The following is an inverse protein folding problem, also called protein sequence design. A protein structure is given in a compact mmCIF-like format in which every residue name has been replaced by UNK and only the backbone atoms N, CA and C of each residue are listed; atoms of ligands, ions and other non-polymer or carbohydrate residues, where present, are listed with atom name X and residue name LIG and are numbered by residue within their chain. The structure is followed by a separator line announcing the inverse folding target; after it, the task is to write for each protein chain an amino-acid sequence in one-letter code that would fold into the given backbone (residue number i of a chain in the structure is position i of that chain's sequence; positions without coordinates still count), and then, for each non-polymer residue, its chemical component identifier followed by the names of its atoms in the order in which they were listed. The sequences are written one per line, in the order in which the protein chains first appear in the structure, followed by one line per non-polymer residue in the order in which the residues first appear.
data_IF_250592898659
#
_entry.id   IF_250592898659
#
_cell.length_a   1.000
_cell.length_b   1.000
_cell.length_c   1.000
_cell.angle_alpha   90.00
_cell.angle_beta   90.00
_cell.angle_gamma   90.00
#
_symmetry.space_group_name_H-M   'P 1'
#
loop_
_entity.id
_entity.type
_entity.pdbx_description
1 polymer ?
2 non-polymer ?
3 non-polymer ?
4 water ?
#
# COMPACT_ATOMS: atom_id res chain seq x y z
N UNK A 4 10.28 23.51 3.09
CA UNK A 4 10.93 24.37 4.13
C UNK A 4 12.30 23.87 4.57
N UNK A 5 12.40 22.56 4.81
CA UNK A 5 13.66 21.88 5.15
C UNK A 5 14.31 21.31 3.88
N UNK A 6 15.64 21.18 3.89
CA UNK A 6 16.38 20.74 2.69
C UNK A 6 17.00 19.33 2.75
N UNK A 7 17.13 18.75 3.94
CA UNK A 7 17.59 17.36 4.07
C UNK A 7 16.46 16.40 3.66
N UNK A 8 16.84 15.26 3.12
CA UNK A 8 15.86 14.24 2.77
C UNK A 8 15.45 13.46 4.02
N UNK A 9 14.14 13.47 4.31
CA UNK A 9 13.61 12.76 5.48
C UNK A 9 13.18 11.34 5.08
N UNK A 10 13.93 10.36 5.57
CA UNK A 10 13.67 8.95 5.25
C UNK A 10 13.16 8.19 6.47
N UNK A 11 12.28 7.22 6.23
CA UNK A 11 11.86 6.31 7.30
C UNK A 11 12.57 4.98 7.13
N UNK A 12 13.07 4.46 8.25
CA UNK A 12 13.66 3.13 8.29
C UNK A 12 12.89 2.29 9.28
N UNK A 13 12.18 1.28 8.76
CA UNK A 13 11.27 0.50 9.58
C UNK A 13 11.12 -0.93 9.07
N UNK A 14 10.91 -1.85 10.00
CA UNK A 14 10.53 -3.23 9.71
C UNK A 14 9.23 -3.54 10.44
N UNK A 15 8.26 -4.11 9.72
CA UNK A 15 6.95 -4.43 10.30
C UNK A 15 6.39 -5.74 9.74
N UNK A 16 5.41 -6.30 10.45
CA UNK A 16 4.80 -7.56 10.03
C UNK A 16 3.52 -7.33 9.20
N UNK A 17 2.74 -8.39 8.97
CA UNK A 17 1.53 -8.30 8.15
C UNK A 17 0.46 -7.39 8.74
N UNK A 18 0.55 -7.11 10.04
CA UNK A 18 -0.42 -6.25 10.73
C UNK A 18 0.21 -4.96 11.27
N UNK A 19 1.37 -4.60 10.71
CA UNK A 19 2.09 -3.35 11.02
C UNK A 19 2.73 -3.32 12.41
N UNK A 20 2.87 -4.48 13.04
CA UNK A 20 3.55 -4.57 14.34
C UNK A 20 5.04 -4.27 14.16
N UNK A 21 5.57 -3.44 15.06
CA UNK A 21 7.00 -3.13 15.08
C UNK A 21 7.65 -3.45 16.42
N UNK A 22 6.84 -3.62 17.47
CA UNK A 22 7.38 -3.86 18.80
C UNK A 22 6.50 -4.64 19.75
N UNK A 23 7.15 -5.24 20.76
CA UNK A 23 6.49 -6.00 21.81
C UNK A 23 7.29 -5.86 23.10
N UNK A 24 6.64 -5.39 24.15
CA UNK A 24 7.26 -5.19 25.47
C UNK A 24 8.60 -4.45 25.35
N UNK A 25 8.59 -3.33 24.62
CA UNK A 25 9.77 -2.45 24.45
C UNK A 25 10.99 -3.15 23.84
N UNK A 26 10.73 -3.99 22.84
CA UNK A 26 11.73 -4.83 22.20
C UNK A 26 11.24 -5.26 20.81
N UNK A 27 12.13 -5.85 20.03
CA UNK A 27 11.80 -6.44 18.73
C UNK A 27 11.18 -7.82 18.91
N UNK A 28 10.04 -8.07 18.24
CA UNK A 28 9.37 -9.38 18.31
C UNK A 28 10.11 -10.51 17.58
N UNK A 29 11.08 -10.16 16.74
CA UNK A 29 11.80 -11.12 15.91
C UNK A 29 13.30 -10.84 15.92
N UNK A 30 14.08 -11.87 15.70
CA UNK A 30 15.53 -11.71 15.59
C UNK A 30 15.95 -12.04 14.16
N UNK A 31 16.34 -11.01 13.43
CA UNK A 31 16.74 -11.14 12.04
C UNK A 31 18.06 -10.43 11.79
N UNK A 32 19.19 -11.11 12.07
CA UNK A 32 20.52 -10.50 11.93
C UNK A 32 20.80 -9.99 10.51
N UNK A 33 20.30 -10.70 9.50
CA UNK A 33 20.48 -10.31 8.10
C UNK A 33 19.77 -9.00 7.78
N UNK A 34 18.57 -8.82 8.34
CA UNK A 34 17.80 -7.61 8.19
C UNK A 34 18.50 -6.45 8.91
N UNK A 35 19.04 -6.72 10.08
CA UNK A 35 19.81 -5.74 10.86
C UNK A 35 21.08 -5.29 10.14
N UNK A 36 21.69 -6.18 9.35
CA UNK A 36 22.92 -5.81 8.67
C UNK A 36 22.62 -4.96 7.42
N UNK A 37 21.45 -5.17 6.81
CA UNK A 37 20.95 -4.28 5.75
C UNK A 37 20.64 -2.89 6.31
N UNK A 38 20.05 -2.86 7.50
CA UNK A 38 19.79 -1.60 8.20
C UNK A 38 21.08 -0.81 8.43
N UNK A 39 22.12 -1.48 8.92
CA UNK A 39 23.40 -0.86 9.23
C UNK A 39 24.09 -0.35 7.97
N UNK A 40 23.98 -1.11 6.89
CA UNK A 40 24.54 -0.78 5.59
C UNK A 40 23.91 0.50 5.00
N UNK A 41 22.58 0.58 5.09
CA UNK A 41 21.83 1.68 4.51
C UNK A 41 21.93 2.99 5.30
N UNK A 42 21.99 2.87 6.62
CA UNK A 42 21.91 4.04 7.49
C UNK A 42 23.28 4.61 7.80
N UNK A 43 24.32 3.82 7.54
CA UNK A 43 25.68 4.23 7.88
C UNK A 43 26.09 5.56 7.23
N UNK A 44 26.70 6.42 8.04
CA UNK A 44 27.13 7.76 7.63
C UNK A 44 26.00 8.78 7.59
N UNK A 45 24.83 8.40 8.11
CA UNK A 45 23.64 9.25 8.11
C UNK A 45 23.03 9.31 9.51
N UNK A 46 22.46 10.48 9.89
CA UNK A 46 21.93 10.59 11.24
C UNK A 46 20.75 9.66 11.49
N UNK A 47 20.68 9.12 12.72
CA UNK A 47 19.54 8.34 13.19
C UNK A 47 18.69 9.16 14.14
N UNK A 48 17.40 9.26 13.86
CA UNK A 48 16.46 9.97 14.72
C UNK A 48 15.63 8.94 15.45
N UNK A 49 15.78 8.88 16.76
CA UNK A 49 15.11 7.87 17.58
C UNK A 49 14.33 8.46 18.75
N UNK A 50 13.14 7.93 19.00
CA UNK A 50 12.37 8.29 20.18
C UNK A 50 13.12 7.84 21.43
N UNK A 51 12.88 8.54 22.55
CA UNK A 51 13.58 8.23 23.79
C UNK A 51 13.43 6.74 24.19
N UNK A 52 12.20 6.24 24.17
CA UNK A 52 11.95 4.83 24.49
C UNK A 52 12.67 3.89 23.52
N UNK A 53 12.65 4.21 22.23
CA UNK A 53 13.40 3.42 21.27
C UNK A 53 14.89 3.38 21.64
N UNK A 54 15.48 4.53 21.96
CA UNK A 54 16.91 4.57 22.30
C UNK A 54 17.27 3.71 23.52
N UNK A 55 16.47 3.83 24.57
CA UNK A 55 16.79 3.16 25.83
C UNK A 55 16.69 1.63 25.72
N UNK A 56 15.79 1.18 24.85
CA UNK A 56 15.70 -0.24 24.48
C UNK A 56 16.99 -0.73 23.82
N UNK A 57 17.53 0.07 22.90
CA UNK A 57 18.81 -0.23 22.24
C UNK A 57 19.94 -0.17 23.28
N UNK A 58 19.94 0.87 24.10
CA UNK A 58 20.83 0.97 25.25
C UNK A 58 22.17 1.63 25.01
N UNK A 59 22.56 1.78 23.74
CA UNK A 59 23.91 2.29 23.40
C UNK A 59 23.93 3.08 22.08
N UNK A 60 24.82 4.10 21.99
CA UNK A 60 25.00 4.80 20.72
C UNK A 60 25.38 3.84 19.60
N UNK A 61 24.70 3.97 18.46
CA UNK A 61 25.01 3.16 17.29
C UNK A 61 26.16 3.81 16.50
N UNK A 62 27.24 3.04 16.25
CA UNK A 62 28.47 3.57 15.64
C UNK A 62 28.31 4.10 14.22
N UNK A 63 29.14 5.08 13.87
CA UNK A 63 29.22 5.61 12.50
C UNK A 63 28.09 6.51 12.05
N UNK A 64 27.21 6.86 12.99
CA UNK A 64 26.01 7.67 12.70
C UNK A 64 25.78 8.65 13.85
N UNK A 65 25.28 9.85 13.54
CA UNK A 65 24.84 10.79 14.55
C UNK A 65 23.56 10.25 15.20
N UNK A 66 23.63 9.95 16.49
CA UNK A 66 22.44 9.52 17.21
C UNK A 66 21.74 10.72 17.81
N UNK A 67 20.48 10.91 17.41
CA UNK A 67 19.68 12.02 17.90
C UNK A 67 18.42 11.52 18.57
N UNK A 68 18.32 11.79 19.86
CA UNK A 68 17.22 11.29 20.67
C UNK A 68 16.14 12.35 20.91
N UNK A 69 14.89 11.97 20.64
CA UNK A 69 13.75 12.87 20.75
C UNK A 69 12.98 12.63 22.04
N UNK A 70 12.93 13.66 22.88
CA UNK A 70 12.28 13.60 24.19
C UNK A 70 11.73 14.98 24.58
N UNK A 71 10.73 15.00 25.46
CA UNK A 71 10.21 16.25 26.00
C UNK A 71 11.00 16.71 27.23
N UNK A 72 11.88 15.82 27.72
CA UNK A 72 12.72 16.08 28.89
C UNK A 72 13.83 17.07 28.57
N UNK A 73 13.77 18.24 29.20
CA UNK A 73 14.74 19.31 28.93
C UNK A 73 16.10 19.11 29.58
N UNK A 74 16.18 18.23 30.58
CA UNK A 74 17.44 17.91 31.23
C UNK A 74 17.94 16.50 30.92
N UNK A 75 17.42 15.91 29.84
CA UNK A 75 17.85 14.60 29.39
C UNK A 75 19.18 14.72 28.65
N UNK A 76 20.14 13.88 29.02
CA UNK A 76 21.45 13.84 28.38
C UNK A 76 21.98 12.41 28.32
N UNK A 77 22.65 12.07 27.23
CA UNK A 77 23.29 10.77 27.07
C UNK A 77 24.65 10.99 26.39
N UNK A 78 25.68 10.34 26.94
CA UNK A 78 27.03 10.43 26.39
C UNK A 78 27.10 9.88 24.97
N UNK A 79 27.72 10.66 24.08
CA UNK A 79 27.89 10.26 22.68
C UNK A 79 26.64 10.37 21.81
N UNK A 80 25.66 11.15 22.27
CA UNK A 80 24.40 11.35 21.56
C UNK A 80 23.97 12.80 21.64
N UNK A 81 23.21 13.24 20.64
CA UNK A 81 22.57 14.55 20.66
C UNK A 81 21.10 14.41 21.04
N UNK A 82 20.57 15.40 21.74
CA UNK A 82 19.20 15.37 22.22
C UNK A 82 18.38 16.52 21.61
N UNK A 83 17.31 16.17 20.90
CA UNK A 83 16.34 17.15 20.39
C UNK A 83 15.01 17.00 21.14
N UNK A 84 14.15 18.01 21.02
CA UNK A 84 12.89 18.05 21.78
C UNK A 84 11.68 18.30 20.89
N UNK A 85 11.92 18.44 19.59
CA UNK A 85 10.86 18.77 18.63
C UNK A 85 11.29 18.45 17.21
N UNK A 86 10.32 18.39 16.29
CA UNK A 86 10.63 18.18 14.87
C UNK A 86 11.59 19.26 14.38
N UNK A 87 11.28 20.51 14.73
CA UNK A 87 12.04 21.67 14.25
C UNK A 87 13.47 21.68 14.77
N UNK A 88 13.65 21.27 16.03
CA UNK A 88 14.99 21.20 16.61
C UNK A 88 15.83 20.15 15.89
N UNK A 89 15.19 19.03 15.52
CA UNK A 89 15.85 18.00 14.72
C UNK A 89 16.25 18.59 13.37
N UNK A 90 15.35 19.36 12.78
CA UNK A 90 15.62 20.03 11.52
C UNK A 90 16.78 21.03 11.60
N UNK A 91 16.88 21.72 12.74
CA UNK A 91 18.01 22.60 13.00
C UNK A 91 19.32 21.84 13.08
N UNK A 92 19.35 20.77 13.88
CA UNK A 92 20.56 19.95 14.04
C UNK A 92 20.99 19.29 12.73
N UNK A 93 20.03 19.05 11.85
CA UNK A 93 20.29 18.38 10.58
C UNK A 93 20.13 19.29 9.36
N UNK A 94 20.21 20.60 9.57
CA UNK A 94 20.01 21.55 8.46
C UNK A 94 20.94 21.30 7.26
N UNK A 95 22.15 20.80 7.53
CA UNK A 95 23.15 20.58 6.47
C UNK A 95 23.31 19.13 6.02
N UNK A 96 22.56 18.23 6.64
CA UNK A 96 22.65 16.81 6.30
C UNK A 96 22.05 16.53 4.92
N UNK A 97 22.57 15.52 4.24
CA UNK A 97 22.04 15.12 2.95
C UNK A 97 20.74 14.35 3.16
N UNK A 98 20.77 13.37 4.06
CA UNK A 98 19.64 12.49 4.30
C UNK A 98 19.65 12.00 5.75
N UNK A 99 18.50 12.10 6.42
CA UNK A 99 18.35 11.61 7.77
C UNK A 99 17.40 10.43 7.84
N UNK A 100 17.63 9.53 8.79
CA UNK A 100 16.76 8.38 8.97
C UNK A 100 15.93 8.43 10.25
N UNK A 101 14.62 8.56 10.08
CA UNK A 101 13.69 8.39 11.18
C UNK A 101 13.64 6.90 11.49
N UNK A 102 14.04 6.57 12.73
CA UNK A 102 14.37 5.21 13.11
C UNK A 102 13.36 4.57 14.08
N UNK A 103 12.35 5.33 14.51
CA UNK A 103 11.31 4.81 15.41
C UNK A 103 11.42 5.25 16.85
N UNK A 104 10.49 4.81 17.70
CA UNK A 104 9.39 3.94 17.33
C UNK A 104 8.16 4.66 16.81
N UNK A 105 6.99 4.19 17.25
CA UNK A 105 5.71 4.62 16.73
C UNK A 105 5.43 6.11 16.95
N UNK A 106 5.68 6.57 18.17
CA UNK A 106 5.43 7.96 18.52
C UNK A 106 6.27 8.90 17.66
N UNK A 107 7.52 8.52 17.42
CA UNK A 107 8.43 9.28 16.58
C UNK A 107 8.13 9.15 15.08
N UNK A 108 7.68 7.96 14.64
CA UNK A 108 7.18 7.78 13.27
C UNK A 108 5.97 8.68 13.00
N UNK A 109 5.04 8.73 13.96
CA UNK A 109 3.89 9.65 13.88
C UNK A 109 4.36 11.08 13.72
N UNK A 110 5.24 11.51 14.64
CA UNK A 110 5.72 12.88 14.67
C UNK A 110 6.23 13.38 13.32
N UNK A 111 7.01 12.56 12.63
CA UNK A 111 7.67 12.96 11.39
C UNK A 111 6.93 12.53 10.13
N UNK A 112 5.74 11.93 10.29
CA UNK A 112 4.97 11.40 9.15
C UNK A 112 4.61 12.45 8.09
N UNK A 113 4.21 13.68 8.51
CA UNK A 113 3.90 14.70 7.49
C UNK A 113 5.11 15.13 6.64
N UNK A 114 6.31 14.70 7.00
CA UNK A 114 7.53 15.20 6.34
C UNK A 114 8.32 14.15 5.53
N UNK A 115 7.84 12.90 5.53
CA UNK A 115 8.60 11.79 4.91
C UNK A 115 8.68 11.92 3.38
N UNK A 116 9.88 11.73 2.83
CA UNK A 116 10.15 11.77 1.39
C UNK A 116 10.40 10.37 0.85
N UNK A 117 11.04 9.54 1.67
CA UNK A 117 11.48 8.21 1.27
C UNK A 117 11.19 7.19 2.37
N UNK A 118 10.73 6.01 1.97
CA UNK A 118 10.41 4.98 2.94
C UNK A 118 11.20 3.69 2.65
N UNK A 119 12.04 3.29 3.59
CA UNK A 119 12.69 1.98 3.54
C UNK A 119 11.97 1.07 4.53
N UNK A 120 11.10 0.21 4.00
CA UNK A 120 10.27 -0.64 4.85
C UNK A 120 10.47 -2.12 4.56
N UNK A 121 10.87 -2.86 5.59
CA UNK A 121 10.92 -4.30 5.50
C UNK A 121 9.59 -4.91 5.93
N UNK A 122 9.02 -5.76 5.06
CA UNK A 122 7.78 -6.44 5.35
C UNK A 122 8.01 -7.89 5.71
N UNK A 123 7.59 -8.28 6.91
CA UNK A 123 7.82 -9.63 7.42
C UNK A 123 6.53 -10.44 7.38
N UNK A 124 6.58 -11.56 6.67
CA UNK A 124 5.39 -12.34 6.38
C UNK A 124 5.07 -13.34 7.49
N UNK A 125 4.60 -12.77 8.60
CA UNK A 125 4.29 -13.49 9.82
C UNK A 125 3.39 -12.59 10.66
N UNK A 126 2.52 -13.19 11.45
CA UNK A 126 1.66 -12.43 12.34
C UNK A 126 2.14 -12.49 13.81
N UNK A 127 2.91 -11.49 14.21
CA UNK A 127 3.46 -11.41 15.56
C UNK A 127 2.47 -10.83 16.57
N UNK A 128 2.63 -11.24 17.83
CA UNK A 128 2.00 -10.55 18.94
C UNK A 128 2.81 -9.30 19.17
N UNK A 129 2.12 -8.17 19.30
CA UNK A 129 2.80 -6.91 19.57
C UNK A 129 1.93 -5.84 20.18
N UNK A 130 2.56 -4.78 20.67
CA UNK A 130 1.83 -3.66 21.25
C UNK A 130 2.07 -2.34 20.52
N UNK A 131 3.13 -2.29 19.71
CA UNK A 131 3.52 -1.08 18.99
C UNK A 131 3.44 -1.26 17.47
N UNK A 132 2.81 -0.28 16.81
CA UNK A 132 2.44 -0.39 15.39
C UNK A 132 3.01 0.73 14.54
N UNK A 133 3.26 0.43 13.26
CA UNK A 133 3.66 1.45 12.31
C UNK A 133 2.41 2.12 11.77
N UNK A 134 2.37 3.48 11.80
CA UNK A 134 1.21 4.24 11.35
C UNK A 134 0.79 3.91 9.91
N UNK A 135 -0.51 3.97 9.67
CA UNK A 135 -1.09 3.87 8.33
C UNK A 135 -0.53 4.97 7.43
N UNK A 136 -0.40 4.68 6.15
CA UNK A 136 0.12 5.63 5.17
C UNK A 136 -0.65 5.58 3.87
N UNK A 137 -1.15 6.74 3.47
CA UNK A 137 -1.67 6.96 2.12
C UNK A 137 -0.46 7.02 1.20
N UNK A 138 -0.40 6.09 0.25
CA UNK A 138 0.73 5.98 -0.68
C UNK A 138 0.48 6.66 -2.02
N UNK A 139 -0.66 7.34 -2.14
CA UNK A 139 -0.96 8.13 -3.34
C UNK A 139 0.21 9.06 -3.60
N UNK A 140 0.70 9.05 -4.83
CA UNK A 140 1.89 9.82 -5.23
C UNK A 140 3.21 9.30 -4.65
N UNK A 141 3.23 7.99 -4.33
CA UNK A 141 4.47 7.27 -4.02
C UNK A 141 4.67 6.15 -5.03
N UNK A 142 5.94 5.87 -5.33
CA UNK A 142 6.30 4.76 -6.22
C UNK A 142 7.39 3.90 -5.58
N UNK A 143 7.20 2.59 -5.66
CA UNK A 143 8.21 1.64 -5.21
C UNK A 143 9.38 1.68 -6.18
N UNK A 144 10.57 1.97 -5.67
CA UNK A 144 11.76 2.08 -6.51
C UNK A 144 12.75 0.94 -6.27
N UNK A 145 12.40 0.05 -5.34
CA UNK A 145 13.23 -1.11 -5.01
C UNK A 145 12.44 -2.16 -4.24
N UNK A 146 12.64 -3.42 -4.62
CA UNK A 146 12.10 -4.56 -3.87
C UNK A 146 12.98 -5.81 -4.08
N UNK A 147 13.22 -6.54 -3.00
CA UNK A 147 14.05 -7.75 -3.03
C UNK A 147 13.74 -8.67 -1.85
N UNK A 148 13.77 -9.98 -2.11
CA UNK A 148 13.56 -10.99 -1.07
C UNK A 148 14.74 -10.99 -0.10
N UNK A 149 14.44 -11.00 1.20
CA UNK A 149 15.48 -11.11 2.22
C UNK A 149 15.95 -12.53 2.38
N UNK A 150 17.07 -12.72 3.08
CA UNK A 150 17.65 -14.05 3.30
C UNK A 150 16.88 -14.84 4.36
N UNK A 151 16.36 -16.00 3.98
CA UNK A 151 15.77 -16.91 4.95
C UNK A 151 16.66 -18.14 5.10
N UNK A 152 17.08 -18.40 6.35
CA UNK A 152 17.92 -19.55 6.71
C UNK A 152 17.76 -19.85 8.19
N UNK A 153 18.58 -20.76 8.72
CA UNK A 153 18.52 -21.13 10.13
C UNK A 153 18.67 -19.94 11.09
N UNK A 154 19.43 -18.94 10.67
CA UNK A 154 19.68 -17.75 11.46
C UNK A 154 18.61 -16.66 11.27
N UNK A 155 17.86 -16.77 10.16
CA UNK A 155 16.83 -15.79 9.82
C UNK A 155 15.52 -16.49 9.47
N UNK A 156 14.76 -16.90 10.51
CA UNK A 156 13.72 -17.92 10.37
C UNK A 156 12.37 -17.46 9.79
N UNK A 157 12.28 -16.25 9.25
CA UNK A 157 11.04 -15.75 8.66
C UNK A 157 11.22 -15.33 7.20
N UNK A 158 10.11 -15.28 6.46
CA UNK A 158 10.08 -14.72 5.10
C UNK A 158 9.85 -13.21 5.18
N UNK A 159 10.71 -12.45 4.50
CA UNK A 159 10.63 -10.99 4.53
C UNK A 159 11.21 -10.36 3.27
N UNK A 160 10.71 -9.17 2.93
CA UNK A 160 11.14 -8.46 1.74
C UNK A 160 11.53 -7.03 2.09
N UNK A 161 12.57 -6.53 1.40
CA UNK A 161 12.95 -5.13 1.50
C UNK A 161 12.17 -4.33 0.46
N UNK A 162 11.61 -3.20 0.90
CA UNK A 162 10.92 -2.27 0.00
C UNK A 162 11.47 -0.87 0.17
N UNK A 163 11.57 -0.13 -0.94
CA UNK A 163 11.90 1.29 -0.89
C UNK A 163 10.86 2.07 -1.71
N UNK A 164 10.25 3.07 -1.10
CA UNK A 164 9.30 3.94 -1.78
C UNK A 164 9.80 5.37 -1.77
N UNK A 165 9.55 6.07 -2.87
CA UNK A 165 9.88 7.49 -2.98
C UNK A 165 8.62 8.31 -3.24
N UNK A 166 8.55 9.48 -2.58
CA UNK A 166 7.47 10.43 -2.82
C UNK A 166 7.70 11.12 -4.15
N UNK A 167 6.60 11.42 -4.85
CA UNK A 167 6.65 12.20 -6.09
C UNK A 167 6.19 13.65 -5.82
N UNK A 168 6.76 14.62 -6.54
CA UNK A 168 6.32 16.03 -6.42
C UNK A 168 5.24 16.37 -7.45
N UNK B 4 -21.81 15.95 -13.35
CA UNK B 4 -23.20 15.77 -12.81
C UNK B 4 -23.22 14.82 -11.60
N UNK B 5 -22.43 13.77 -11.67
CA UNK B 5 -22.29 12.83 -10.56
C UNK B 5 -21.21 13.31 -9.58
N UNK B 6 -21.40 13.06 -8.30
CA UNK B 6 -20.53 13.61 -7.26
C UNK B 6 -19.54 12.60 -6.67
N UNK B 7 -19.85 11.31 -6.83
CA UNK B 7 -19.01 10.23 -6.34
C UNK B 7 -17.82 10.00 -7.27
N UNK B 8 -16.70 9.55 -6.72
CA UNK B 8 -15.54 9.21 -7.53
C UNK B 8 -15.76 7.87 -8.18
N UNK B 9 -15.70 7.83 -9.52
CA UNK B 9 -15.84 6.58 -10.27
C UNK B 9 -14.48 5.93 -10.48
N UNK B 10 -14.27 4.79 -9.83
CA UNK B 10 -12.98 4.10 -9.92
C UNK B 10 -13.12 2.75 -10.62
N UNK B 11 -12.09 2.37 -11.37
CA UNK B 11 -12.02 1.06 -12.00
C UNK B 11 -11.11 0.14 -11.19
N UNK B 12 -11.60 -1.07 -10.93
CA UNK B 12 -10.83 -2.08 -10.23
C UNK B 12 -10.73 -3.29 -11.15
N UNK B 13 -9.53 -3.52 -11.67
CA UNK B 13 -9.32 -4.59 -12.65
C UNK B 13 -7.92 -5.19 -12.56
N UNK B 14 -7.82 -6.46 -12.95
CA UNK B 14 -6.56 -7.15 -13.17
C UNK B 14 -6.57 -7.73 -14.58
N UNK B 15 -5.48 -7.49 -15.32
CA UNK B 15 -5.36 -7.92 -16.70
C UNK B 15 -3.94 -8.38 -17.03
N UNK B 16 -3.80 -9.17 -18.10
CA UNK B 16 -2.51 -9.68 -18.53
C UNK B 16 -1.89 -8.79 -19.62
N UNK B 17 -0.79 -9.24 -20.20
CA UNK B 17 -0.06 -8.47 -21.23
C UNK B 17 -0.91 -8.10 -22.45
N UNK B 18 -1.96 -8.87 -22.71
CA UNK B 18 -2.85 -8.60 -23.85
C UNK B 18 -4.26 -8.19 -23.43
N UNK B 19 -4.37 -7.63 -22.23
CA UNK B 19 -5.63 -7.08 -21.69
C UNK B 19 -6.72 -8.13 -21.34
N UNK B 20 -6.36 -9.42 -21.34
CA UNK B 20 -7.30 -10.48 -20.96
C UNK B 20 -7.70 -10.32 -19.50
N UNK B 21 -9.00 -10.42 -19.24
CA UNK B 21 -9.51 -10.41 -17.87
C UNK B 21 -10.30 -11.69 -17.51
N UNK B 22 -10.73 -12.44 -18.52
CA UNK B 22 -11.52 -13.64 -18.25
C UNK B 22 -11.46 -14.74 -19.29
N UNK B 23 -11.75 -15.96 -18.85
CA UNK B 23 -11.84 -17.11 -19.74
C UNK B 23 -12.94 -18.05 -19.25
N UNK B 24 -13.86 -18.37 -20.16
CA UNK B 24 -15.00 -19.25 -19.87
C UNK B 24 -15.70 -18.86 -18.55
N UNK B 25 -16.05 -17.58 -18.47
CA UNK B 25 -16.80 -16.99 -17.36
C UNK B 25 -16.17 -17.17 -15.98
N UNK B 26 -14.83 -17.19 -15.94
CA UNK B 26 -14.07 -17.06 -14.68
C UNK B 26 -12.65 -16.51 -14.88
N UNK B 27 -11.90 -16.44 -13.79
CA UNK B 27 -10.55 -15.91 -13.79
C UNK B 27 -9.56 -16.95 -14.35
N UNK B 28 -8.72 -16.54 -15.31
CA UNK B 28 -7.68 -17.41 -15.87
C UNK B 28 -6.54 -17.75 -14.92
N UNK B 29 -6.42 -16.98 -13.82
CA UNK B 29 -5.32 -17.13 -12.86
C UNK B 29 -5.86 -17.15 -11.44
N UNK B 30 -5.15 -17.83 -10.55
CA UNK B 30 -5.48 -17.81 -9.12
C UNK B 30 -4.36 -17.11 -8.39
N UNK B 31 -4.69 -15.92 -7.87
CA UNK B 31 -3.73 -15.08 -7.16
C UNK B 31 -4.35 -14.56 -5.87
N UNK B 32 -4.25 -15.34 -4.77
CA UNK B 32 -4.90 -14.98 -3.51
C UNK B 32 -4.37 -13.66 -2.94
N UNK B 33 -3.10 -13.36 -3.18
CA UNK B 33 -2.48 -12.14 -2.69
C UNK B 33 -3.07 -10.91 -3.39
N UNK B 34 -3.35 -11.07 -4.69
CA UNK B 34 -3.97 -10.02 -5.49
C UNK B 34 -5.41 -9.79 -5.02
N UNK B 35 -6.10 -10.89 -4.71
CA UNK B 35 -7.48 -10.83 -4.22
C UNK B 35 -7.59 -10.17 -2.87
N UNK B 36 -6.56 -10.34 -2.04
CA UNK B 36 -6.50 -9.73 -0.71
C UNK B 36 -6.30 -8.23 -0.80
N UNK B 37 -5.48 -7.79 -1.76
CA UNK B 37 -5.31 -6.37 -2.06
C UNK B 37 -6.62 -5.75 -2.58
N UNK B 38 -7.33 -6.48 -3.44
CA UNK B 38 -8.63 -6.06 -3.94
C UNK B 38 -9.62 -5.83 -2.78
N UNK B 39 -9.66 -6.77 -1.84
CA UNK B 39 -10.57 -6.72 -0.71
C UNK B 39 -10.25 -5.57 0.22
N UNK B 40 -8.96 -5.28 0.39
CA UNK B 40 -8.51 -4.20 1.26
C UNK B 40 -8.87 -2.83 0.70
N UNK B 41 -8.73 -2.69 -0.62
CA UNK B 41 -8.94 -1.42 -1.31
C UNK B 41 -10.42 -1.07 -1.46
N UNK B 42 -11.23 -2.09 -1.69
CA UNK B 42 -12.64 -1.88 -2.04
C UNK B 42 -13.54 -1.89 -0.82
N UNK B 43 -13.01 -2.39 0.29
CA UNK B 43 -13.75 -2.50 1.56
C UNK B 43 -14.39 -1.18 1.97
N UNK B 44 -15.68 -1.24 2.29
CA UNK B 44 -16.45 -0.06 2.70
C UNK B 44 -16.93 0.82 1.55
N UNK B 45 -16.76 0.34 0.31
CA UNK B 45 -17.16 1.07 -0.89
C UNK B 45 -18.00 0.19 -1.81
N UNK B 46 -19.01 0.77 -2.49
CA UNK B 46 -19.86 0.00 -3.39
C UNK B 46 -19.11 -0.71 -4.50
N UNK B 47 -19.54 -1.93 -4.81
CA UNK B 47 -19.05 -2.68 -5.95
C UNK B 47 -20.09 -2.71 -7.07
N UNK B 48 -19.69 -2.22 -8.24
CA UNK B 48 -20.58 -2.23 -9.40
C UNK B 48 -20.17 -3.36 -10.32
N UNK B 49 -21.01 -4.38 -10.46
CA UNK B 49 -20.66 -5.50 -11.32
C UNK B 49 -21.74 -5.88 -12.31
N UNK B 50 -21.31 -6.30 -13.51
CA UNK B 50 -22.21 -6.82 -14.53
C UNK B 50 -22.86 -8.10 -14.07
N UNK B 51 -24.04 -8.40 -14.60
CA UNK B 51 -24.81 -9.58 -14.20
C UNK B 51 -23.98 -10.85 -14.34
N UNK B 52 -23.33 -11.01 -15.49
CA UNK B 52 -22.45 -12.15 -15.74
C UNK B 52 -21.33 -12.22 -14.71
N UNK B 53 -20.71 -11.08 -14.44
CA UNK B 53 -19.65 -11.03 -13.43
C UNK B 53 -20.14 -11.52 -12.08
N UNK B 54 -21.31 -11.03 -11.65
CA UNK B 54 -21.86 -11.42 -10.35
C UNK B 54 -22.13 -12.92 -10.24
N UNK B 55 -22.80 -13.48 -11.24
CA UNK B 55 -23.20 -14.89 -11.21
C UNK B 55 -22.00 -15.84 -11.15
N UNK B 56 -20.91 -15.45 -11.79
CA UNK B 56 -19.64 -16.18 -11.74
C UNK B 56 -19.10 -16.19 -10.30
N UNK B 57 -19.17 -15.05 -9.62
CA UNK B 57 -18.77 -14.96 -8.22
C UNK B 57 -19.72 -15.80 -7.35
N UNK B 58 -21.02 -15.65 -7.60
CA UNK B 58 -22.04 -16.49 -6.99
C UNK B 58 -22.63 -16.02 -5.68
N UNK B 59 -21.98 -15.04 -5.05
CA UNK B 59 -22.30 -14.68 -3.66
C UNK B 59 -22.06 -13.20 -3.42
N UNK B 60 -22.92 -12.56 -2.59
CA UNK B 60 -22.63 -11.20 -2.15
C UNK B 60 -21.25 -11.10 -1.48
N UNK B 61 -20.44 -10.12 -1.89
CA UNK B 61 -19.16 -9.88 -1.26
C UNK B 61 -19.35 -8.99 -0.04
N UNK B 62 -18.86 -9.45 1.13
CA UNK B 62 -19.10 -8.80 2.43
C UNK B 62 -18.47 -7.42 2.58
N UNK B 63 -19.09 -6.58 3.41
CA UNK B 63 -18.54 -5.27 3.76
C UNK B 63 -18.69 -4.18 2.70
N UNK B 64 -19.41 -4.50 1.62
CA UNK B 64 -19.55 -3.58 0.49
C UNK B 64 -20.95 -3.68 -0.10
N UNK B 65 -21.48 -2.56 -0.59
CA UNK B 65 -22.74 -2.54 -1.33
C UNK B 65 -22.54 -3.24 -2.68
N UNK B 66 -23.20 -4.37 -2.87
CA UNK B 66 -23.14 -5.06 -4.15
C UNK B 66 -24.26 -4.57 -5.07
N UNK B 67 -23.87 -3.94 -6.17
CA UNK B 67 -24.84 -3.43 -7.13
C UNK B 67 -24.66 -4.13 -8.46
N UNK B 68 -25.71 -4.82 -8.90
CA UNK B 68 -25.66 -5.61 -10.13
C UNK B 68 -26.36 -4.92 -11.30
N UNK B 69 -25.64 -4.81 -12.41
CA UNK B 69 -26.13 -4.15 -13.61
C UNK B 69 -26.67 -5.18 -14.61
N UNK B 70 -27.95 -5.05 -14.95
CA UNK B 70 -28.63 -5.93 -15.88
C UNK B 70 -29.79 -5.20 -16.59
N UNK B 71 -30.15 -5.66 -17.78
CA UNK B 71 -31.30 -5.12 -18.51
C UNK B 71 -32.60 -5.79 -18.07
N UNK B 72 -32.45 -6.84 -17.28
CA UNK B 72 -33.56 -7.67 -16.81
C UNK B 72 -34.39 -6.91 -15.78
N UNK B 73 -35.59 -6.49 -16.19
CA UNK B 73 -36.44 -5.67 -15.32
C UNK B 73 -37.05 -6.42 -14.13
N UNK B 74 -36.92 -7.75 -14.10
CA UNK B 74 -37.42 -8.56 -13.00
C UNK B 74 -36.34 -9.34 -12.26
N UNK B 75 -35.09 -8.93 -12.43
CA UNK B 75 -33.94 -9.56 -11.78
C UNK B 75 -33.84 -9.13 -10.31
N UNK B 76 -33.72 -10.11 -9.41
CA UNK B 76 -33.55 -9.86 -7.98
C UNK B 76 -32.58 -10.87 -7.40
N UNK B 77 -31.75 -10.42 -6.46
CA UNK B 77 -30.90 -11.32 -5.69
C UNK B 77 -30.76 -10.84 -4.25
N UNK B 78 -30.92 -11.77 -3.32
CA UNK B 78 -30.88 -11.51 -1.88
C UNK B 78 -29.55 -10.89 -1.44
N UNK B 79 -29.63 -9.78 -0.70
CA UNK B 79 -28.45 -9.09 -0.19
C UNK B 79 -27.70 -8.24 -1.21
N UNK B 80 -28.37 -7.93 -2.32
CA UNK B 80 -27.78 -7.14 -3.40
C UNK B 80 -28.77 -6.13 -3.94
N UNK B 81 -28.25 -5.03 -4.47
CA UNK B 81 -29.08 -4.04 -5.15
C UNK B 81 -28.94 -4.22 -6.66
N UNK B 82 -30.02 -3.97 -7.40
CA UNK B 82 -30.00 -4.13 -8.85
C UNK B 82 -30.24 -2.80 -9.57
N UNK B 83 -29.30 -2.44 -10.44
CA UNK B 83 -29.45 -1.29 -11.33
C UNK B 83 -29.60 -1.76 -12.79
N UNK B 84 -30.08 -0.86 -13.64
CA UNK B 84 -30.39 -1.21 -15.03
C UNK B 84 -29.75 -0.26 -16.01
N UNK B 85 -29.01 0.73 -15.50
CA UNK B 85 -28.35 1.74 -16.33
C UNK B 85 -27.28 2.50 -15.55
N UNK B 86 -26.42 3.20 -16.27
CA UNK B 86 -25.41 4.05 -15.67
C UNK B 86 -26.06 5.05 -14.70
N UNK B 87 -27.12 5.70 -15.17
CA UNK B 87 -27.80 6.73 -14.39
C UNK B 87 -28.44 6.19 -13.11
N UNK B 88 -29.05 5.01 -13.19
CA UNK B 88 -29.62 4.39 -11.99
C UNK B 88 -28.54 4.09 -10.95
N UNK B 89 -27.38 3.63 -11.44
CA UNK B 89 -26.22 3.41 -10.59
C UNK B 89 -25.83 4.72 -9.90
N UNK B 90 -25.74 5.79 -10.68
CA UNK B 90 -25.43 7.11 -10.12
C UNK B 90 -26.47 7.60 -9.12
N UNK B 91 -27.73 7.27 -9.33
CA UNK B 91 -28.77 7.57 -8.36
C UNK B 91 -28.57 6.80 -7.04
N UNK B 92 -28.36 5.48 -7.14
CA UNK B 92 -28.10 4.64 -5.96
C UNK B 92 -26.85 5.08 -5.19
N UNK B 93 -25.89 5.67 -5.91
CA UNK B 93 -24.60 6.05 -5.36
C UNK B 93 -24.40 7.57 -5.29
N UNK B 94 -25.51 8.30 -5.28
CA UNK B 94 -25.53 9.76 -5.24
C UNK B 94 -24.61 10.31 -4.15
N UNK B 95 -24.68 9.71 -2.97
CA UNK B 95 -23.99 10.22 -1.78
C UNK B 95 -22.70 9.48 -1.43
N UNK B 96 -22.32 8.53 -2.26
CA UNK B 96 -21.12 7.73 -2.02
C UNK B 96 -19.85 8.53 -2.24
N UNK B 97 -18.82 8.21 -1.47
CA UNK B 97 -17.51 8.83 -1.59
C UNK B 97 -16.85 8.40 -2.90
N UNK B 98 -16.74 7.08 -3.05
CA UNK B 98 -16.06 6.47 -4.17
C UNK B 98 -16.69 5.11 -4.45
N UNK B 99 -16.98 4.85 -5.73
CA UNK B 99 -17.49 3.55 -6.16
C UNK B 99 -16.47 2.80 -7.00
N UNK B 100 -16.54 1.48 -6.98
CA UNK B 100 -15.63 0.64 -7.75
C UNK B 100 -16.35 -0.13 -8.86
N UNK B 101 -16.08 0.26 -10.11
CA UNK B 101 -16.52 -0.53 -11.24
C UNK B 101 -15.65 -1.79 -11.26
N UNK B 102 -16.32 -2.93 -11.16
CA UNK B 102 -15.67 -4.20 -10.82
C UNK B 102 -15.67 -5.19 -11.98
N UNK B 103 -16.30 -4.83 -13.11
CA UNK B 103 -16.31 -5.68 -14.30
C UNK B 103 -17.61 -6.42 -14.54
N UNK B 104 -17.69 -7.20 -15.63
CA UNK B 104 -16.57 -7.43 -16.54
C UNK B 104 -16.49 -6.46 -17.69
N UNK B 105 -16.16 -6.96 -18.89
CA UNK B 105 -15.90 -6.10 -20.05
C UNK B 105 -17.07 -5.19 -20.43
N UNK B 106 -18.29 -5.74 -20.44
CA UNK B 106 -19.48 -4.99 -20.85
C UNK B 106 -19.74 -3.82 -19.93
N UNK B 107 -19.56 -4.06 -18.65
CA UNK B 107 -19.71 -3.04 -17.62
C UNK B 107 -18.54 -2.04 -17.59
N UNK B 108 -17.32 -2.51 -17.85
CA UNK B 108 -16.17 -1.60 -18.02
C UNK B 108 -16.40 -0.64 -19.18
N UNK B 109 -16.89 -1.17 -20.30
CA UNK B 109 -17.29 -0.37 -21.46
C UNK B 109 -18.31 0.70 -21.07
N UNK B 110 -19.42 0.25 -20.46
CA UNK B 110 -20.50 1.12 -20.01
C UNK B 110 -20.02 2.37 -19.28
N UNK B 111 -19.12 2.17 -18.31
CA UNK B 111 -18.69 3.22 -17.42
C UNK B 111 -17.41 3.92 -17.85
N UNK B 112 -16.86 3.52 -18.99
CA UNK B 112 -15.58 4.08 -19.47
C UNK B 112 -15.56 5.62 -19.63
N UNK B 113 -16.62 6.22 -20.21
CA UNK B 113 -16.66 7.69 -20.30
C UNK B 113 -16.60 8.44 -18.96
N UNK B 114 -16.76 7.73 -17.85
CA UNK B 114 -16.90 8.37 -16.53
C UNK B 114 -15.76 8.13 -15.53
N UNK B 115 -14.76 7.32 -15.92
CA UNK B 115 -13.69 6.92 -15.01
C UNK B 115 -12.84 8.09 -14.55
N UNK B 116 -12.60 8.17 -13.24
CA UNK B 116 -11.74 9.20 -12.64
C UNK B 116 -10.40 8.59 -12.21
N UNK B 117 -10.46 7.35 -11.74
CA UNK B 117 -9.31 6.66 -11.16
C UNK B 117 -9.29 5.21 -11.62
N UNK B 118 -8.09 4.70 -11.87
CA UNK B 118 -7.91 3.34 -12.35
C UNK B 118 -6.95 2.56 -11.46
N UNK B 119 -7.48 1.51 -10.82
CA UNK B 119 -6.67 0.55 -10.08
C UNK B 119 -6.51 -0.68 -10.96
N UNK B 120 -5.35 -0.78 -11.60
CA UNK B 120 -5.11 -1.84 -12.57
C UNK B 120 -3.91 -2.71 -12.20
N UNK B 121 -4.17 -4.00 -12.04
CA UNK B 121 -3.11 -4.97 -11.84
C UNK B 121 -2.69 -5.51 -13.20
N UNK B 122 -1.39 -5.43 -13.47
CA UNK B 122 -0.82 -5.94 -14.71
C UNK B 122 -0.09 -7.26 -14.45
N UNK B 123 -0.50 -8.31 -15.16
CA UNK B 123 0.06 -9.64 -14.96
C UNK B 123 0.95 -10.05 -16.14
N UNK B 124 2.22 -10.32 -15.85
CA UNK B 124 3.23 -10.54 -16.87
C UNK B 124 3.21 -11.98 -17.36
N UNK B 125 2.16 -12.31 -18.12
CA UNK B 125 1.94 -13.64 -18.67
C UNK B 125 0.91 -13.50 -19.80
N UNK B 126 0.97 -14.39 -20.79
CA UNK B 126 0.02 -14.38 -21.90
C UNK B 126 -1.01 -15.50 -21.74
N UNK B 127 -2.15 -15.15 -21.16
CA UNK B 127 -3.21 -16.12 -20.91
C UNK B 127 -4.12 -16.30 -22.13
N UNK B 128 -4.68 -17.50 -22.24
CA UNK B 128 -5.74 -17.76 -23.18
C UNK B 128 -7.00 -17.16 -22.55
N UNK B 129 -7.74 -16.38 -23.31
CA UNK B 129 -8.94 -15.73 -22.77
C UNK B 129 -9.93 -15.33 -23.84
N UNK B 130 -11.14 -14.99 -23.42
CA UNK B 130 -12.18 -14.56 -24.33
C UNK B 130 -12.68 -13.14 -24.01
N UNK B 131 -12.40 -12.67 -22.80
CA UNK B 131 -12.90 -11.39 -22.34
C UNK B 131 -11.75 -10.43 -22.05
N UNK B 132 -11.86 -9.22 -22.58
CA UNK B 132 -10.76 -8.23 -22.56
C UNK B 132 -11.14 -6.93 -21.88
N UNK B 133 -10.14 -6.26 -21.32
CA UNK B 133 -10.32 -4.92 -20.78
C UNK B 133 -10.16 -3.93 -21.93
N UNK B 134 -11.15 -3.02 -22.11
CA UNK B 134 -11.13 -2.03 -23.20
C UNK B 134 -9.89 -1.14 -23.22
N UNK B 135 -9.46 -0.79 -24.43
CA UNK B 135 -8.35 0.15 -24.62
C UNK B 135 -8.67 1.48 -23.97
N UNK B 136 -7.63 2.18 -23.53
CA UNK B 136 -7.78 3.48 -22.90
C UNK B 136 -6.69 4.46 -23.34
N UNK B 137 -7.11 5.67 -23.74
CA UNK B 137 -6.16 6.76 -23.98
C UNK B 137 -5.66 7.23 -22.62
N UNK B 138 -4.39 6.93 -22.33
CA UNK B 138 -3.78 7.29 -21.05
C UNK B 138 -3.14 8.69 -21.03
N UNK B 139 -3.29 9.43 -22.14
CA UNK B 139 -2.98 10.86 -22.15
C UNK B 139 -3.98 11.55 -21.21
N UNK B 140 -3.50 12.50 -20.42
CA UNK B 140 -4.27 13.14 -19.33
C UNK B 140 -4.33 12.31 -18.03
N UNK B 141 -3.63 11.18 -18.03
CA UNK B 141 -3.58 10.32 -16.85
C UNK B 141 -2.21 10.30 -16.21
N UNK B 142 -2.19 10.31 -14.89
CA UNK B 142 -0.94 10.29 -14.14
C UNK B 142 -0.88 9.03 -13.27
N UNK B 143 0.25 8.31 -13.33
CA UNK B 143 0.48 7.18 -12.43
C UNK B 143 0.83 7.70 -11.03
N UNK B 144 -0.04 7.42 -10.06
CA UNK B 144 0.14 7.93 -8.71
C UNK B 144 0.62 6.84 -7.73
N UNK B 145 0.71 5.61 -8.22
CA UNK B 145 1.19 4.48 -7.42
C UNK B 145 1.61 3.29 -8.28
N UNK B 146 2.70 2.65 -7.88
CA UNK B 146 3.17 1.40 -8.47
C UNK B 146 3.95 0.56 -7.45
N UNK B 147 3.66 -0.74 -7.39
CA UNK B 147 4.45 -1.67 -6.57
C UNK B 147 4.36 -3.11 -7.08
N UNK B 148 5.44 -3.86 -6.88
CA UNK B 148 5.50 -5.25 -7.26
C UNK B 148 4.58 -6.08 -6.36
N UNK B 149 3.78 -6.95 -6.97
CA UNK B 149 2.96 -7.89 -6.24
C UNK B 149 3.78 -9.06 -5.72
N UNK B 150 3.18 -9.83 -4.82
CA UNK B 150 3.84 -10.96 -4.18
C UNK B 150 3.88 -12.18 -5.12
N UNK B 151 5.09 -12.66 -5.40
CA UNK B 151 5.27 -13.91 -6.14
C UNK B 151 5.86 -14.99 -5.22
N UNK B 152 5.13 -16.11 -5.11
CA UNK B 152 5.56 -17.28 -4.34
C UNK B 152 4.79 -18.53 -4.82
N UNK B 153 4.90 -19.64 -4.08
CA UNK B 153 4.20 -20.90 -4.42
C UNK B 153 2.70 -20.73 -4.68
N UNK B 154 2.07 -19.84 -3.92
CA UNK B 154 0.62 -19.63 -4.01
C UNK B 154 0.23 -18.56 -5.02
N UNK B 155 1.22 -17.79 -5.46
CA UNK B 155 1.02 -16.70 -6.42
C UNK B 155 2.05 -16.81 -7.54
N UNK B 156 1.80 -17.73 -8.49
CA UNK B 156 2.85 -18.19 -9.41
C UNK B 156 3.21 -17.31 -10.62
N UNK B 157 2.75 -16.06 -10.66
CA UNK B 157 3.12 -15.14 -11.75
C UNK B 157 3.71 -13.83 -11.24
N UNK B 158 4.40 -13.12 -12.13
CA UNK B 158 4.90 -11.79 -11.85
C UNK B 158 3.78 -10.80 -12.19
N UNK B 159 3.54 -9.85 -11.28
CA UNK B 159 2.51 -8.83 -11.46
C UNK B 159 2.77 -7.57 -10.65
N UNK B 160 2.24 -6.44 -11.13
CA UNK B 160 2.42 -5.16 -10.49
C UNK B 160 1.08 -4.47 -10.29
N UNK B 161 0.95 -3.74 -9.19
CA UNK B 161 -0.21 -2.90 -8.96
C UNK B 161 0.08 -1.50 -9.51
N UNK B 162 -0.86 -0.95 -10.27
CA UNK B 162 -0.76 0.41 -10.77
C UNK B 162 -2.03 1.18 -10.40
N UNK B 163 -1.86 2.46 -10.08
CA UNK B 163 -2.98 3.36 -9.90
C UNK B 163 -2.76 4.62 -10.75
N UNK B 164 -3.77 4.96 -11.54
CA UNK B 164 -3.69 6.16 -12.37
C UNK B 164 -4.85 7.08 -12.01
N UNK B 165 -4.58 8.39 -12.05
CA UNK B 165 -5.61 9.39 -11.82
C UNK B 165 -5.73 10.30 -13.03
N UNK B 166 -6.96 10.67 -13.38
CA UNK B 166 -7.20 11.63 -14.44
C UNK B 166 -6.91 13.05 -13.96
N UNK B 167 -6.38 13.87 -14.87
CA UNK B 167 -6.11 15.29 -14.63
C UNK B 167 -7.24 16.17 -15.19
N UNK B 168 -7.51 17.29 -14.51
CA UNK B 168 -8.51 18.26 -14.97
C UNK B 168 -7.87 19.35 -15.85
X LIG C 1 9.28 5.89 20.84
X LIG C 1 8.43 6.49 19.79
X LIG C 1 10.51 5.30 20.29
X LIG C 1 9.62 6.97 21.97
X LIG C 1 8.55 7.65 22.61
X LIG C 1 9.14 8.82 23.37
X LIG C 1 9.52 9.85 22.48
X LIG C 1 8.17 9.47 24.33
X LIG C 1 8.13 8.79 25.57
X LIG C 1 8.79 10.84 24.47
X LIG C 1 9.91 10.74 25.32
X LIG C 1 9.32 11.11 23.08
X LIG C 1 8.35 11.92 22.31
X LIG C 1 7.15 11.51 21.78
X LIG C 1 6.57 12.56 21.18
X LIG C 1 7.37 13.64 21.31
X LIG C 1 7.25 14.95 20.88
X LIG C 1 6.19 15.34 20.19
X LIG C 1 8.26 15.87 21.16
X LIG C 1 9.37 15.46 21.88
X LIG C 1 9.47 14.15 22.30
X LIG C 1 8.49 13.25 22.02
X LIG C 1 8.43 4.81 21.69
X LIG C 1 7.32 3.76 21.24
X LIG C 1 6.80 3.08 22.45
X LIG C 1 6.40 4.46 20.32
X LIG C 1 8.17 2.70 20.35
X LIG C 1 9.14 1.84 20.89
X LIG C 1 8.83 0.41 20.45
X LIG C 1 8.90 0.24 19.04
X LIG C 1 9.83 -0.56 21.04
X LIG C 1 9.12 -1.76 21.25
X LIG C 1 10.83 -0.75 19.93
X LIG C 1 11.46 -2.00 20.04
X LIG C 1 9.96 -0.65 18.69
X LIG C 1 10.65 -0.20 17.47
X LIG C 1 10.54 -0.98 16.35
X LIG C 1 11.14 -0.61 15.15
X LIG C 1 10.94 -1.47 13.94
X LIG C 1 11.33 -0.98 12.67
X LIG C 1 10.38 -2.67 14.08
X LIG C 1 11.87 0.58 15.09
X LIG C 1 11.98 1.38 16.23
X LIG C 1 11.36 0.98 17.42
X LIG C 1 9.93 11.27 26.82
X LIG C 1 9.55 12.74 26.84
X LIG C 1 8.93 10.47 27.63
X LIG C 1 11.31 11.07 27.37
X LIG D 1 14.67 -2.79 10.91
X LIG D 1 14.36 -1.76 10.11
X LIG D 1 14.19 -0.52 10.60
X LIG D 1 14.33 -0.29 11.92
X LIG D 1 14.63 -1.34 12.78
X LIG D 1 14.81 -2.62 12.23
X LIG D 1 19.96 -1.67 15.83
X LIG D 1 15.66 -3.23 21.23
X LIG D 1 19.04 -5.43 18.48
X LIG D 1 15.15 -3.84 13.10
X LIG D 1 14.23 -2.00 8.80
X LIG D 1 14.14 0.94 12.39
X LIG D 1 15.39 0.71 17.03
X LIG D 1 14.77 -1.11 14.19
X LIG D 1 14.89 -0.91 15.40
X LIG D 1 17.36 -1.71 16.81
X LIG D 1 15.86 -2.30 18.60
X LIG D 1 19.57 -2.70 16.76
X LIG D 1 16.58 -3.86 20.30
X LIG D 1 19.03 -4.10 19.06
X LIG D 1 16.12 -1.58 17.44
X LIG D 1 18.34 -2.55 17.35
X LIG D 1 16.82 -3.13 19.16
X LIG D 1 18.07 -3.27 18.53
X LIG D 1 15.03 -0.66 16.84
X LIG E 1 -20.27 -8.50 -17.66
X LIG E 1 -19.91 -7.19 -18.24
X LIG E 1 -19.71 -8.62 -16.30
X LIG E 1 -21.87 -8.68 -17.65
X LIG E 1 -22.58 -8.72 -18.86
X LIG E 1 -24.01 -8.38 -18.52
X LIG E 1 -24.10 -7.07 -18.03
X LIG E 1 -24.97 -8.42 -19.71
X LIG E 1 -25.34 -9.74 -20.03
X LIG E 1 -26.12 -7.59 -19.19
X LIG E 1 -26.91 -8.30 -18.26
X LIG E 1 -25.38 -6.55 -18.36
X LIG E 1 -25.28 -5.31 -19.17
X LIG E 1 -24.34 -5.00 -20.12
X LIG E 1 -24.62 -3.78 -20.59
X LIG E 1 -25.72 -3.31 -19.97
X LIG E 1 -26.43 -2.12 -20.10
X LIG E 1 -26.02 -1.20 -20.96
X LIG E 1 -27.55 -1.89 -19.31
X LIG E 1 -27.94 -2.86 -18.40
X LIG E 1 -27.24 -4.04 -18.29
X LIG E 1 -26.15 -4.26 -19.07
X LIG E 1 -19.86 -9.70 -18.63
X LIG E 1 -18.47 -10.04 -19.35
X LIG E 1 -18.66 -11.34 -20.02
X LIG E 1 -18.04 -8.83 -20.09
X LIG E 1 -17.46 -10.21 -18.12
X LIG E 1 -17.39 -11.37 -17.33
X LIG E 1 -16.00 -12.00 -17.48
X LIG E 1 -14.99 -11.09 -17.09
X LIG E 1 -15.84 -13.22 -16.60
X LIG E 1 -15.03 -14.14 -17.31
X LIG E 1 -15.12 -12.67 -15.38
X LIG E 1 -14.38 -13.64 -14.70
X LIG E 1 -14.25 -11.59 -15.99
X LIG E 1 -13.91 -10.50 -15.04
X LIG E 1 -12.59 -10.22 -14.82
X LIG E 1 -12.19 -9.21 -13.95
X LIG E 1 -10.74 -9.05 -13.58
X LIG E 1 -10.29 -7.88 -12.97
X LIG E 1 -9.89 -10.04 -13.84
X LIG E 1 -13.19 -8.46 -13.30
X LIG E 1 -14.53 -8.76 -13.52
X LIG E 1 -14.89 -9.77 -14.41
X LIG E 1 -28.26 -9.07 -18.68
X LIG E 1 -27.88 -10.11 -19.71
X LIG E 1 -28.84 -9.71 -17.45
X LIG E 1 -29.27 -8.10 -19.26
X LIG F 1 -8.64 -8.24 -9.54
X LIG F 1 -8.71 -6.91 -9.58
X LIG F 1 -9.88 -6.29 -9.80
X LIG F 1 -11.01 -7.00 -9.99
X LIG F 1 -10.95 -8.39 -9.95
X LIG F 1 -9.72 -9.00 -9.72
X LIG F 1 -13.57 -11.57 -5.44
X LIG F 1 -15.14 -15.74 -11.10
X LIG F 1 -12.84 -16.06 -7.09
X LIG F 1 -9.57 -10.52 -9.67
X LIG F 1 -7.60 -6.19 -9.40
X LIG F 1 -12.16 -6.38 -10.20
X LIG F 1 -15.45 -10.03 -10.28
X LIG F 1 -12.12 -9.19 -10.14
X LIG F 1 -13.10 -9.92 -10.31
X LIG F 1 -13.88 -11.88 -8.21
X LIG F 1 -14.51 -13.29 -10.07
X LIG F 1 -13.52 -12.89 -6.04
X LIG F 1 -14.76 -15.67 -9.70
X LIG F 1 -14.12 -15.36 -7.06
X LIG F 1 -14.20 -12.02 -9.56
X LIG F 1 -13.85 -13.00 -7.36
X LIG F 1 -14.48 -14.41 -9.24
X LIG F 1 -14.13 -14.26 -7.88
X LIG F 1 -14.25 -10.80 -10.50
#
# INVERSE_FOLDING_TARGET
HHHHHHMRVSFMVAMDENRVIGKDNNLPWRLPSELQYVKKTTMGHPLIMGRKNYEAIGRPLPGRRNIIVTRNEGYHVEGCEVAHSVEEVFELCKNEEEIFIFGGAQIFDLFLPYVDKLYITKIHHAFEGDTFFPEMDMTNWKEVFVEKGLTDEKNPYTYYYHVYEKQQ
HHHHHHMRVSFMVAMDENRVIGKDNNLPWRLPSELQYVKKTTMGHPLIMGRKNYEAIGRPLPGRRNIIVTRNEGYHVEGCEVAHSVEEVFELCKNEEEIFIFGGAQIFDLFLPYVDKLYITKIHHAFEGDTFFPEMDMTNWKEVFVEKGLTDEKNPYTYYYHVYEKQQ
NDP PA O1A O2A O5B C5B C4B O4B C3B O3B C2B O2B C1B N9A C8A N7A C5A C6A N6A N1A C2A N3A C4A O3 PN O1N O2N O5D C5D C4D O4D C3D O3D C2D O2D C1D N1N C2N C3N C7N O7N N7N C4N C5N C6N P2B O1X O2X O3X
5WA N1 C2 N3 C4 C5 C6 C1A C1B C1C C1D N1E N1F O1G C1H C1I C1J C1K O1N O1O O1P C1U C1V C1W C1X C1Y
NDP PA O1A O2A O5B C5B C4B O4B C3B O3B C2B O2B C1B N9A C8A N7A C5A C6A N6A N1A C2A N3A C4A O3 PN O1N O2N O5D C5D C4D O4D C3D O3D C2D O2D C1D N1N C2N C3N C7N O7N N7N C4N C5N C6N P2B O1X O2X O3X
5WA N1 C2 N3 C4 C5 C6 C1A C1B C1C C1D N1E N1F O1G C1H C1I C1J C1K O1N O1O O1P C1U C1V C1W C1X C1Y
#
